data_IF_051482368533
#
_entry.id   IF_051482368533
#
_cell.length_a   1.000
_cell.length_b   1.000
_cell.length_c   1.000
_cell.angle_alpha   90.00
_cell.angle_beta   90.00
_cell.angle_gamma   90.00
#
_symmetry.space_group_name_H-M   'P 1'
#
loop_
_entity.id
_entity.type
_entity.pdbx_description
1 polymer ?
#
# COMPACT_ATOMS: atom_id res chain seq x y z
N UNK A 1 -7.59 20.39 -9.23
CA UNK A 1 -8.77 19.53 -8.40
C UNK A 1 -8.21 19.14 -7.35
N UNK A 2 -8.32 19.67 -6.21
CA UNK A 2 -8.04 19.17 -4.79
C UNK A 2 -8.78 18.26 -4.79
N UNK A 3 -8.33 17.10 -4.76
CA UNK A 3 -8.91 15.82 -4.59
C UNK A 3 -9.38 15.43 -3.38
N UNK A 4 -10.75 16.38 -2.62
CA UNK A 4 -11.04 15.93 -1.55
C UNK A 4 -11.74 15.06 -0.67
N UNK A 5 -11.89 13.63 -1.92
CA UNK A 5 -12.04 12.52 -1.34
C UNK A 5 -10.36 11.60 -0.69
N UNK A 6 -9.36 12.02 -1.15
CA UNK A 6 -8.32 11.83 -0.63
C UNK A 6 -8.03 12.02 0.78
N UNK A 7 -8.69 13.23 0.67
CA UNK A 7 -7.89 14.18 2.12
C UNK A 7 -9.29 13.64 3.00
N UNK A 8 -10.27 13.46 2.75
CA UNK A 8 -11.28 12.52 3.37
C UNK A 8 -11.19 11.52 3.78
N UNK A 9 -10.57 10.44 3.01
CA UNK A 9 -9.95 9.02 3.60
C UNK A 9 -8.89 8.93 4.18
N UNK A 10 -7.68 10.04 3.82
CA UNK A 10 -6.64 10.28 4.97
C UNK A 10 -7.04 10.49 6.54
N UNK A 11 -7.96 11.49 6.61
CA UNK A 11 -8.15 12.02 7.82
C UNK A 11 -9.20 10.49 8.69
N UNK A 12 -10.04 9.73 7.82
CA UNK A 12 -10.57 8.37 8.04
C UNK A 12 -9.78 7.38 8.82
N UNK A 13 -8.61 7.45 7.67
CA UNK A 13 -7.27 6.20 8.19
C UNK A 13 -6.64 6.67 9.47
N UNK A 14 -6.17 8.20 9.27
CA UNK A 14 -5.96 8.52 10.70
C UNK A 14 -6.04 8.71 11.70
N UNK A 15 -7.96 8.91 12.17
CA UNK A 15 -8.29 8.60 13.12
C UNK A 15 -8.85 6.69 13.62
N UNK A 16 -8.57 6.10 12.62
CA UNK A 16 -8.78 4.90 13.22
C UNK A 16 -7.62 4.27 13.20
N UNK A 17 -6.37 4.70 13.36
CA UNK A 17 -5.55 4.18 13.25
C UNK A 17 -4.85 4.68 14.83
N UNK A 18 -5.28 5.95 14.87
CA UNK A 18 -5.69 6.43 16.63
C UNK A 18 -6.41 6.22 17.85
N UNK A 19 -7.35 5.53 17.32
CA UNK A 19 -8.17 4.72 17.84
C UNK A 19 -8.01 3.51 18.30
N UNK A 20 -7.14 2.54 17.04
CA UNK A 20 -6.41 1.56 17.15
C UNK A 20 -5.22 0.82 17.64
N UNK A 21 -4.29 2.41 18.00
CA UNK A 21 -3.41 2.09 18.34
C UNK A 21 -2.25 1.77 17.62
N UNK A 22 -2.54 1.86 16.19
CA UNK A 22 -1.50 1.22 15.19
C UNK A 22 -0.86 2.17 14.82
N UNK A 23 0.56 1.71 14.99
CA UNK A 23 1.88 2.51 14.69
C UNK A 23 2.30 2.11 13.68
N UNK A 24 3.74 1.82 12.81
CA UNK A 24 5.09 1.46 12.19
C UNK A 24 5.91 2.26 11.50
N UNK A 25 6.40 1.65 10.80
CA UNK A 25 7.18 2.49 9.76
C UNK A 25 6.94 1.88 8.68
N UNK A 26 6.80 2.85 7.57
CA UNK A 26 6.47 2.27 6.41
C UNK A 26 8.64 2.55 5.14
N UNK A 27 8.76 2.01 4.61
CA UNK A 27 10.11 2.28 4.05
C UNK A 27 9.66 2.21 2.52
N UNK A 28 10.24 3.00 1.57
CA UNK A 28 9.64 3.35 0.29
C UNK A 28 11.02 3.30 -0.50
N UNK A 29 11.59 2.76 -1.16
CA UNK A 29 12.66 2.75 -2.32
C UNK A 29 12.14 2.92 -3.61
N UNK A 30 12.73 3.90 -4.26
CA UNK A 30 12.17 3.89 -5.62
C UNK A 30 13.21 4.44 -6.31
N UNK A 31 13.06 3.68 -7.67
CA UNK A 31 13.92 4.11 -9.25
C UNK A 31 13.69 4.98 -10.05
N UNK A 32 14.09 6.24 -10.55
CA UNK A 32 12.64 6.81 -11.47
C UNK A 32 13.30 6.16 -13.11
N UNK A 33 14.38 6.03 -13.23
CA UNK A 33 15.15 5.36 -14.38
C UNK A 33 14.68 4.41 -15.14
N UNK A 34 14.29 3.12 -14.15
CA UNK A 34 13.40 2.00 -14.45
C UNK A 34 12.23 1.98 -14.03
N UNK A 35 11.49 2.76 -13.48
CA UNK A 35 10.34 2.67 -13.19
C UNK A 35 9.76 1.75 -12.18
N UNK A 36 11.12 2.02 -11.13
CA UNK A 36 11.19 0.96 -9.69
C UNK A 36 10.36 1.54 -8.53
N UNK A 37 9.41 0.93 -7.78
CA UNK A 37 9.06 1.51 -6.72
C UNK A 37 8.63 0.08 -5.68
N UNK A 38 8.93 0.14 -4.96
CA UNK A 38 8.84 -0.70 -3.69
C UNK A 38 8.07 -0.16 -2.64
N UNK A 39 7.44 -0.89 -1.84
CA UNK A 39 6.64 -0.50 -0.30
C UNK A 39 6.79 -1.30 0.60
N UNK A 40 7.39 -1.56 1.67
CA UNK A 40 7.41 -2.24 2.62
C UNK A 40 7.00 -1.59 3.85
N UNK A 41 6.08 -2.20 4.57
CA UNK A 41 5.20 -2.06 5.76
C UNK A 41 5.82 -3.09 6.83
N UNK A 42 6.33 -2.38 8.31
CA UNK A 42 6.43 -2.64 9.54
C UNK A 42 5.39 -2.15 10.26
N UNK A 43 4.49 -2.97 10.73
CA UNK A 43 3.02 -2.33 11.69
C UNK A 43 3.06 -3.06 13.32
N UNK A 44 2.40 -2.19 14.22
CA UNK A 44 2.18 -2.23 15.11
C UNK A 44 1.14 -2.38 15.50
N UNK A 45 -0.05 -2.65 16.22
CA UNK A 45 0.47 -4.46 16.29
C UNK A 45 0.25 -5.10 15.05
N UNK A 46 0.60 -6.49 15.51
CA UNK A 46 1.65 -7.13 13.81
C UNK A 46 -0.29 -7.93 13.02
N UNK A 47 -1.09 -8.10 13.80
CA UNK A 47 -2.45 -8.40 13.52
C UNK A 47 -2.97 -7.26 11.85
N UNK A 48 -2.52 -6.11 12.57
CA UNK A 48 -2.69 -5.23 11.22
C UNK A 48 -2.32 -5.22 9.99
N UNK A 49 -1.16 -5.94 9.83
CA UNK A 49 -0.13 -5.81 9.17
C UNK A 49 -0.59 -6.35 7.51
N UNK A 50 -1.48 -7.42 7.44
CA UNK A 50 -2.44 -8.38 6.31
C UNK A 50 -3.34 -7.30 5.92
N UNK A 51 -3.98 -6.33 6.63
CA UNK A 51 -4.91 -5.85 6.26
C UNK A 51 -4.62 -4.04 6.14
N UNK A 52 -3.84 -3.74 5.98
CA UNK A 52 -2.73 -2.08 5.38
C UNK A 52 -2.18 -2.70 4.52
N UNK A 53 -1.14 -4.15 4.30
CA UNK A 53 -0.56 -3.98 3.00
C UNK A 53 -1.33 -4.41 2.19
N UNK A 54 -2.44 -4.65 2.16
CA UNK A 54 -4.07 -4.94 1.42
C UNK A 54 -4.47 -3.68 0.73
N UNK A 55 -5.10 -2.83 1.40
CA UNK A 55 -5.20 -1.70 1.21
C UNK A 55 -3.73 -0.72 0.80
N UNK A 56 -2.97 -0.97 0.73
CA UNK A 56 -1.85 0.03 0.38
C UNK A 56 -1.82 -0.33 -0.99
N UNK A 57 -1.80 -1.49 -1.75
CA UNK A 57 -1.59 -2.40 -2.56
C UNK A 57 -3.35 -1.94 -3.47
N UNK A 58 -4.26 -1.73 -2.91
CA UNK A 58 -5.57 -1.10 -3.46
C UNK A 58 -5.91 -0.10 -3.74
N UNK A 59 -4.95 1.15 -2.87
CA UNK A 59 -4.59 2.45 -3.14
C UNK A 59 -3.57 2.92 -4.17
N UNK A 60 -2.83 1.36 -4.38
CA UNK A 60 -1.55 1.94 -5.61
C UNK A 60 -1.91 1.53 -6.80
N UNK A 61 -3.02 0.53 -7.10
CA UNK A 61 -3.61 -0.29 -7.98
C UNK A 61 -4.76 0.94 -8.69
N UNK A 62 -5.64 2.29 -7.77
CA UNK A 62 -6.59 2.79 -7.95
C UNK A 62 -5.77 3.66 -8.57
N UNK A 63 -4.40 4.51 -7.92
CA UNK A 63 -3.70 5.56 -8.71
C UNK A 63 -3.29 5.16 -10.02
N UNK A 64 -2.81 3.94 -9.83
CA UNK A 64 -1.92 3.24 -11.50
C UNK A 64 -3.01 3.37 -12.49
N UNK A 65 -4.80 3.37 -12.21
CA UNK A 65 -6.04 3.16 -12.63
C UNK A 65 -5.98 4.58 -13.44
N UNK A 66 -6.10 5.41 -12.63
CA UNK A 66 -6.25 6.49 -12.79
C UNK A 66 -5.39 7.84 -13.87
N UNK A 67 -3.96 6.48 -14.05
CA UNK A 67 -3.04 7.28 -15.24
C UNK A 67 -3.45 6.16 -16.30
N UNK A 68 -3.87 5.64 -16.36
CA UNK A 68 -4.17 5.04 -17.50
C UNK A 68 -3.56 3.51 -17.52
N UNK A 69 -3.06 3.14 -16.52
CA UNK A 69 -2.13 1.51 -16.56
C UNK A 69 -2.86 0.79 -16.45
N UNK A 70 -2.43 -0.47 -16.96
CA UNK A 70 -3.37 -1.39 -16.92
C UNK A 70 -2.79 -2.43 -15.39
N UNK A 71 -3.44 -2.85 -14.54
CA UNK A 71 -2.62 -2.97 -13.26
C UNK A 71 -2.78 -4.41 -13.07
N UNK A 72 -1.71 -5.09 -12.68
CA UNK A 72 -1.22 -6.63 -12.63
C UNK A 72 -0.89 -6.74 -11.38
N UNK A 73 -1.50 -7.32 -10.52
CA UNK A 73 -1.38 -7.65 -8.64
C UNK A 73 -0.74 -9.12 -9.10
N UNK A 74 -0.09 -9.51 -8.00
CA UNK A 74 0.38 -10.68 -7.40
C UNK A 74 0.35 -10.74 -5.97
N UNK A 75 -0.17 -11.44 -5.47
CA UNK A 75 -0.22 -11.56 -3.66
C UNK A 75 0.72 -13.11 -3.96
N UNK A 76 1.99 -12.99 -3.11
CA UNK A 76 2.47 -14.26 -2.22
C UNK A 76 2.24 -15.05 -1.39
N UNK A 77 1.66 -15.92 -1.33
CA UNK A 77 0.96 -16.78 -0.19
C UNK A 77 2.41 -17.30 0.37
N UNK A 78 2.56 -17.72 1.26
CA UNK A 78 3.61 -17.65 2.25
C UNK A 78 4.45 -19.48 1.55
N UNK A 79 3.95 -19.92 0.69
CA UNK A 79 4.54 -21.30 0.04
C UNK A 79 5.26 -21.16 -0.98
N UNK A 80 5.20 -20.00 -2.27
CA UNK A 80 5.00 -19.90 -3.98
C UNK A 80 6.27 -18.83 -3.87
N UNK A 81 7.49 -19.28 -3.22
CA UNK A 81 8.90 -18.40 -3.61
C UNK A 81 9.60 -19.26 -4.25
N UNK A 82 8.93 -19.76 -5.41
CA UNK A 82 9.66 -19.96 -6.62
C UNK A 82 9.08 -19.36 -8.03
N UNK A 83 10.61 -18.67 -8.85
CA UNK A 83 10.05 -18.91 -10.26
C UNK A 83 8.76 -17.77 -10.74
N UNK A 84 9.55 -16.66 -11.05
CA UNK A 84 8.62 -15.78 -12.09
C UNK A 84 10.05 -15.25 -13.12
N UNK A 85 10.80 -16.26 -14.36
CA UNK A 85 11.52 -15.23 -15.10
C UNK A 85 10.42 -14.13 -16.07
#
# INVERSE_FOLDING_TARGET
MHNQNIQNQFELFKGMAQQQGISGVAYIDYNPANGFLRLKLKITPPEYQSILTSNFVNALAQFSQMFGLQVKTHQSNAGEATDRK
#
